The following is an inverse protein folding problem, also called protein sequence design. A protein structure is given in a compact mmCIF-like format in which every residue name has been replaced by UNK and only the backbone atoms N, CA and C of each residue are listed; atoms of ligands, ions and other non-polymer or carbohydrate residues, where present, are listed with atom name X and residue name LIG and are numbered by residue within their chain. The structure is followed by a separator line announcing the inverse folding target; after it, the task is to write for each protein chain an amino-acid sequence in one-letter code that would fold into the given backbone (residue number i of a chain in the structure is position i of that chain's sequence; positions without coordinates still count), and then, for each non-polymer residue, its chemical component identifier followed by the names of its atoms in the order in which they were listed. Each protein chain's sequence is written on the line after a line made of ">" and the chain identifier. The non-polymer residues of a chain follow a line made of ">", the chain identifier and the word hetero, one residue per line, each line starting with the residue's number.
data_IF_854604374288
#
_entry.id   IF_854604374288
#
_cell.length_a   1.000
_cell.length_b   1.000
_cell.length_c   1.000
_cell.angle_alpha   90.00
_cell.angle_beta   90.00
_cell.angle_gamma   90.00
#
_symmetry.space_group_name_H-M   'P 1'
#
loop_
_entity.id
_entity.type
_entity.pdbx_description
1 polymer ?
#
# COMPACT_ATOMS: atom_id res chain seq x y z
N UNK A 1 -25.02 -48.32 26.87
CA UNK A 1 -25.09 -47.55 25.47
C UNK A 1 -24.89 -46.24 25.19
N UNK A 2 -23.67 -45.38 24.59
CA UNK A 2 -22.86 -44.36 24.56
C UNK A 2 -23.54 -43.00 23.61
N UNK A 3 -23.70 -42.39 24.41
CA UNK A 3 -24.79 -41.21 23.62
C UNK A 3 -23.25 -40.65 22.33
N UNK A 4 -24.00 -40.86 21.05
CA UNK A 4 -23.19 -40.62 20.06
C UNK A 4 -23.09 -38.97 19.75
N UNK A 5 -21.88 -38.40 20.62
CA UNK A 5 -21.93 -37.14 20.38
C UNK A 5 -22.47 -35.66 19.57
N UNK A 6 -23.16 -34.94 19.33
CA UNK A 6 -23.68 -34.21 18.19
C UNK A 6 -22.11 -33.33 17.78
N UNK A 7 -21.92 -33.66 16.52
CA UNK A 7 -20.61 -33.12 16.00
C UNK A 7 -21.22 -31.47 15.67
N UNK A 8 -20.57 -30.34 16.31
CA UNK A 8 -20.85 -28.87 16.15
C UNK A 8 -20.41 -28.06 14.91
N UNK A 9 -21.25 -27.57 14.14
CA UNK A 9 -20.61 -27.45 13.12
C UNK A 9 -19.40 -26.59 12.58
N UNK A 10 -18.64 -27.16 12.18
CA UNK A 10 -17.11 -26.46 12.23
C UNK A 10 -17.22 -25.57 11.99
N UNK A 11 -17.40 -23.81 12.19
CA UNK A 11 -17.37 -22.82 11.36
C UNK A 11 -15.98 -22.43 10.87
N UNK A 12 -16.24 -22.96 9.09
CA UNK A 12 -15.36 -22.79 8.08
C UNK A 12 -16.14 -21.42 7.42
N UNK A 13 -14.69 -20.29 7.72
CA UNK A 13 -14.90 -19.06 6.79
C UNK A 13 -15.02 -19.08 6.03
N UNK A 14 -16.24 -18.92 5.04
CA UNK A 14 -15.62 -19.28 3.75
C UNK A 14 -15.26 -18.32 3.22
N UNK A 15 -14.18 -18.64 2.02
CA UNK A 15 -13.79 -17.47 1.41
C UNK A 15 -14.58 -16.82 0.07
N UNK A 16 -14.25 -15.63 0.30
CA UNK A 16 -15.03 -14.73 -0.27
C UNK A 16 -14.60 -15.25 -2.46
N UNK A 17 -16.09 -15.14 -2.84
CA UNK A 17 -15.91 -15.66 -4.25
C UNK A 17 -16.76 -14.80 -4.99
N UNK A 18 -15.92 -14.43 -6.55
CA UNK A 18 -17.35 -14.05 -7.36
C UNK A 18 -17.48 -14.77 -7.97
N UNK A 19 -19.19 -15.26 -8.47
CA UNK A 19 -19.81 -15.95 -9.35
C UNK A 19 -20.20 -14.85 -10.71
N UNK A 20 -19.46 -15.69 -11.85
CA UNK A 20 -19.57 -14.56 -12.70
C UNK A 20 -20.68 -15.70 -13.88
N UNK A 21 -21.74 -14.86 -14.32
CA UNK A 21 -22.54 -15.60 -14.69
C UNK A 21 -22.35 -15.12 -16.63
N UNK A 22 -21.51 -16.09 -17.87
CA UNK A 22 -21.56 -15.86 -18.88
C UNK A 22 -22.56 -15.22 -20.04
N UNK A 23 -22.04 -15.00 -20.98
CA UNK A 23 -23.11 -15.24 -21.94
C UNK A 23 -23.83 -13.34 -22.54
N UNK A 24 -23.18 -12.43 -21.87
CA UNK A 24 -23.25 -11.02 -22.09
C UNK A 24 -22.06 -10.91 -22.80
N UNK A 25 -22.35 -9.98 -23.90
CA UNK A 25 -21.19 -9.42 -24.70
C UNK A 25 -20.92 -8.12 -23.81
N UNK A 26 -20.19 -7.55 -23.40
CA UNK A 26 -19.71 -5.89 -22.97
C UNK A 26 -19.35 -4.69 -23.96
N UNK A 27 -20.01 -3.73 -23.47
CA UNK A 27 -20.30 -2.58 -24.67
C UNK A 27 -20.53 -1.09 -23.39
N UNK A 28 -19.56 -0.55 -24.20
CA UNK A 28 -18.82 0.86 -22.99
C UNK A 28 -17.65 1.07 -23.33
N UNK A 29 -17.58 2.16 -22.15
CA UNK A 29 -16.09 2.81 -21.60
C UNK A 29 -15.95 2.77 -20.42
N UNK A 30 -14.43 2.65 -20.18
CA UNK A 30 -14.40 2.24 -18.56
C UNK A 30 -13.11 3.59 -18.20
N UNK A 31 -13.06 4.30 -17.16
CA UNK A 31 -11.99 5.16 -17.13
C UNK A 31 -11.12 4.28 -16.41
N UNK A 32 -10.13 4.59 -16.70
CA UNK A 32 -9.06 3.99 -15.71
C UNK A 32 -8.43 4.76 -14.84
N UNK A 33 -8.14 4.10 -13.75
CA UNK A 33 -7.14 5.10 -12.37
C UNK A 33 -5.50 4.78 -13.19
N UNK A 34 -5.13 5.49 -12.17
CA UNK A 34 -3.21 5.30 -12.38
C UNK A 34 -2.50 4.39 -12.10
N UNK A 35 -1.57 4.10 -12.31
CA UNK A 35 -0.87 2.56 -12.48
C UNK A 35 -0.39 2.80 -10.77
N UNK A 36 -1.18 1.68 -10.92
CA UNK A 36 0.21 1.48 -9.33
C UNK A 36 1.54 1.29 -9.18
N UNK A 37 2.43 0.84 -10.09
CA UNK A 37 3.55 0.68 -9.77
C UNK A 37 4.31 1.93 -10.20
N UNK A 38 3.63 3.17 -10.99
CA UNK A 38 4.37 4.22 -11.00
C UNK A 38 4.02 5.10 -9.58
N UNK A 39 2.76 5.38 -9.40
CA UNK A 39 2.56 5.69 -8.39
C UNK A 39 3.46 5.47 -6.69
N UNK A 40 3.28 4.44 -6.73
CA UNK A 40 4.34 3.91 -5.54
C UNK A 40 5.79 4.06 -5.58
N UNK A 41 6.47 4.17 -7.14
CA UNK A 41 7.71 4.80 -6.83
C UNK A 41 7.80 6.24 -7.09
N UNK A 42 6.25 7.06 -7.29
CA UNK A 42 6.71 8.38 -7.31
C UNK A 42 6.49 8.88 -5.65
N UNK A 43 5.79 7.77 -5.29
CA UNK A 43 5.81 7.81 -3.76
C UNK A 43 6.49 7.74 -2.71
N UNK A 44 7.77 6.68 -3.13
CA UNK A 44 8.78 6.31 -2.51
C UNK A 44 10.06 7.51 -2.66
N UNK A 45 9.83 8.00 -4.06
CA UNK A 45 10.82 9.40 -4.88
C UNK A 45 10.45 10.54 -4.48
N UNK A 46 9.29 10.87 -3.67
CA UNK A 46 8.84 12.22 -2.79
C UNK A 46 9.79 12.71 -1.84
N UNK A 47 10.39 11.32 -1.03
CA UNK A 47 11.34 11.31 -0.43
C UNK A 47 12.48 11.89 -0.88
N UNK A 48 13.24 12.28 -1.63
CA UNK A 48 14.21 12.56 -2.24
C UNK A 48 14.83 14.26 -2.54
N UNK A 49 13.38 14.53 -1.53
CA UNK A 49 13.11 16.44 -1.93
C UNK A 49 12.83 16.37 -0.64
N UNK A 50 13.16 18.57 -0.35
CA UNK A 50 12.41 19.17 0.48
C UNK A 50 10.75 19.97 0.19
N UNK A 51 10.63 19.79 -1.10
CA UNK A 51 9.62 20.49 -1.78
C UNK A 51 8.02 19.17 -1.19
N UNK A 52 7.09 20.05 -1.32
CA UNK A 52 6.19 19.35 -1.04
C UNK A 52 5.62 18.82 -3.24
N UNK A 53 5.80 17.16 -3.05
CA UNK A 53 5.26 16.61 -4.05
C UNK A 53 3.67 16.36 -4.41
N UNK A 54 2.97 16.45 -5.18
CA UNK A 54 1.29 16.75 -5.97
C UNK A 54 1.42 15.07 -6.68
N UNK A 55 1.32 14.24 -6.48
CA UNK A 55 0.84 12.90 -7.16
C UNK A 55 -0.71 13.02 -7.40
N UNK A 56 -1.04 13.41 -9.05
CA UNK A 56 -2.55 12.86 -9.21
C UNK A 56 -2.72 11.59 -10.09
N UNK A 57 -3.98 11.44 -10.25
CA UNK A 57 -4.62 10.46 -10.64
C UNK A 57 -3.93 8.90 -9.79
N UNK A 58 -4.12 9.09 -8.83
CA UNK A 58 -3.51 7.68 -7.58
C UNK A 58 -4.99 6.99 -7.06
N UNK A 59 -4.51 5.33 -7.58
CA UNK A 59 -6.42 4.78 -7.17
C UNK A 59 -5.60 4.58 -5.54
N UNK A 60 -7.29 4.39 -5.35
CA UNK A 60 -7.70 3.89 -4.22
C UNK A 60 -7.51 2.03 -4.19
N UNK A 61 -6.12 2.03 -4.00
CA UNK A 61 -5.70 0.16 -3.42
C UNK A 61 -5.22 0.34 -1.85
N UNK A 62 -5.01 -0.64 -1.64
CA UNK A 62 -4.78 -1.04 -0.03
C UNK A 62 -2.95 -1.09 -0.58
N UNK A 63 -2.22 -1.55 -1.42
CA UNK A 63 -0.77 -0.88 -1.54
C UNK A 63 -0.70 0.73 -1.45
N UNK A 64 -1.36 1.59 -1.98
CA UNK A 64 -0.96 2.69 -1.49
C UNK A 64 -1.62 3.36 -0.45
N UNK A 65 -2.28 2.74 0.25
CA UNK A 65 -2.24 2.83 1.65
C UNK A 65 -1.55 2.14 2.63
N UNK A 66 -0.94 1.32 2.05
CA UNK A 66 0.00 0.71 2.75
C UNK A 66 1.38 1.59 2.71
N UNK A 67 1.30 2.07 1.51
CA UNK A 67 3.12 3.01 1.38
C UNK A 67 2.50 4.44 1.90
N UNK A 68 1.45 4.34 1.99
CA UNK A 68 1.05 6.39 2.99
C UNK A 68 1.14 5.91 4.59
N UNK A 69 1.16 4.34 5.13
CA UNK A 69 1.53 4.36 6.56
C UNK A 69 3.27 4.43 6.09
N UNK A 70 3.76 3.69 5.82
CA UNK A 70 5.22 3.66 4.95
C UNK A 70 6.32 5.09 5.28
N UNK A 71 5.39 5.61 4.42
CA UNK A 71 6.13 7.05 4.51
C UNK A 71 5.77 8.02 5.87
N UNK A 72 4.38 7.81 6.12
CA UNK A 72 4.34 8.56 7.36
C UNK A 72 5.06 8.10 8.66
N UNK A 73 4.73 6.58 8.70
CA UNK A 73 6.16 5.92 9.91
C UNK A 73 7.74 6.82 9.47
N UNK A 74 8.10 7.11 8.28
CA UNK A 74 9.40 7.71 8.22
C UNK A 74 9.18 8.99 8.63
N UNK A 75 8.29 9.78 8.78
CA UNK A 75 8.15 11.19 8.79
C UNK A 75 7.36 11.63 8.14
N UNK A 76 7.14 11.76 7.38
CA UNK A 76 6.87 12.51 5.59
C UNK A 76 5.52 12.59 6.48
N UNK A 77 5.03 13.60 6.29
CA UNK A 77 3.51 14.30 5.94
C UNK A 77 3.06 13.63 4.61
N UNK A 78 1.56 12.86 4.57
CA UNK A 78 0.69 12.22 3.36
C UNK A 78 -0.84 12.42 3.74
N UNK A 79 -0.91 13.43 3.06
CA UNK A 79 -2.39 13.84 2.31
C UNK A 79 -3.18 13.84 1.56
N UNK A 80 -4.64 13.12 1.17
CA UNK A 80 -5.95 12.82 0.05
C UNK A 80 -5.40 14.79 -0.21
N UNK A 81 -5.75 15.06 -1.13
CA UNK A 81 -6.33 16.72 -1.47
C UNK A 81 -7.90 16.39 -2.25
N UNK A 82 -7.74 15.05 -2.57
CA UNK A 82 -8.93 14.85 -3.45
C UNK A 82 -8.94 13.15 -3.34
N UNK A 83 -10.05 12.64 -4.30
CA UNK A 83 -9.93 11.36 -4.25
C UNK A 83 -9.16 10.73 -5.16
N UNK A 84 -8.19 11.52 -5.63
CA UNK A 84 -6.64 10.73 -6.65
C UNK A 84 -5.84 11.48 -6.16
N UNK A 85 -5.74 12.42 -5.30
CA UNK A 85 -4.29 13.42 -5.06
C UNK A 85 -3.54 13.30 -4.06
N UNK A 86 -2.55 12.84 -3.76
CA UNK A 86 -1.83 12.90 -3.24
C UNK A 86 -0.81 14.33 -3.08
N UNK A 87 -0.71 14.44 -1.80
CA UNK A 87 0.32 15.42 -1.26
C UNK A 87 1.06 14.63 -0.04
N UNK A 88 2.72 15.15 -0.32
CA UNK A 88 3.55 14.28 0.54
C UNK A 88 4.71 15.53 0.63
N UNK A 89 4.81 15.69 1.83
CA UNK A 89 5.99 16.60 2.16
C UNK A 89 7.09 15.91 3.14
N UNK A 90 8.17 16.01 3.17
CA UNK A 90 9.23 15.22 3.77
C UNK A 90 10.52 15.90 4.18
N UNK A 91 10.10 17.65 4.66
CA UNK A 91 11.08 18.56 5.01
C UNK A 91 11.35 18.85 6.39
N UNK A 92 10.51 17.79 7.27
CA UNK A 92 10.67 17.86 8.84
C UNK A 92 11.90 16.83 9.28
N UNK A 93 12.64 16.41 8.39
CA UNK A 93 13.66 15.46 8.55
C UNK A 93 12.77 13.91 8.35
N UNK A 94 13.40 13.17 7.85
CA UNK A 94 12.74 11.56 7.88
C UNK A 94 13.80 10.85 8.93
N UNK A 95 13.28 9.79 9.35
CA UNK A 95 13.68 8.91 10.30
C UNK A 95 14.01 7.84 9.32
N UNK A 96 14.85 6.64 10.12
CA UNK A 96 15.64 5.78 8.96
C UNK A 96 15.16 4.12 8.88
N UNK A 97 13.94 4.17 9.91
CA UNK A 97 13.60 2.64 10.09
C UNK A 97 11.87 2.73 10.08
N UNK A 98 11.22 2.35 9.11
CA UNK A 98 9.62 1.88 9.55
C UNK A 98 9.14 0.91 10.10
N UNK A 99 8.03 0.57 11.16
CA UNK A 99 7.99 -0.50 11.33
C UNK A 99 7.45 -1.64 10.60
N UNK A 100 7.92 -2.94 11.26
CA UNK A 100 7.98 -4.48 10.65
C UNK A 100 6.85 -4.65 9.84
N UNK A 101 5.45 -4.14 10.65
CA UNK A 101 4.44 -4.65 10.30
C UNK A 101 3.93 -4.10 9.60
N UNK A 102 4.29 -2.93 9.04
CA UNK A 102 3.58 -1.75 7.69
C UNK A 102 4.54 -2.64 6.47
N UNK A 103 6.15 -2.48 6.74
CA UNK A 103 7.27 -2.94 5.61
C UNK A 103 6.51 -4.76 4.70
N UNK A 104 6.65 -5.55 5.74
CA UNK A 104 5.91 -6.77 5.61
C UNK A 104 4.40 -7.56 4.77
N UNK A 105 3.79 -6.19 5.29
CA UNK A 105 2.46 -6.31 4.05
C UNK A 105 2.47 -5.98 2.67
N UNK A 106 3.61 -5.51 2.39
CA UNK A 106 3.91 -4.81 0.61
C UNK A 106 5.25 -5.09 0.58
N UNK A 107 5.82 -6.21 -0.25
CA UNK A 107 6.79 -6.23 -1.00
C UNK A 107 7.42 -5.12 -1.39
N UNK A 108 6.55 -4.47 -2.11
CA UNK A 108 6.87 -3.12 -2.76
C UNK A 108 7.77 -2.20 -1.93
N UNK A 109 7.34 -2.09 -0.43
CA UNK A 109 8.26 -1.15 0.78
C UNK A 109 9.61 -1.10 0.16
N UNK A 110 10.11 -1.89 -0.50
CA UNK A 110 11.87 -1.64 -0.57
C UNK A 110 11.86 -0.53 -1.31
N UNK A 111 11.07 -0.30 -1.98
CA UNK A 111 11.48 1.26 -2.77
C UNK A 111 11.56 2.44 -1.88
N UNK A 112 11.44 2.65 -0.74
CA UNK A 112 12.12 3.55 -0.12
C UNK A 112 13.21 3.39 0.50
N UNK A 113 14.04 2.84 0.46
CA UNK A 113 15.43 2.10 0.39
C UNK A 113 16.10 3.41 -0.26
N UNK A 114 16.20 3.07 -1.20
CA UNK A 114 17.15 4.03 -2.33
C UNK A 114 17.16 5.43 -1.53
N UNK A 115 15.44 6.72 -1.49
CA UNK A 115 15.65 7.45 -1.53
C UNK A 115 15.99 8.05 -0.14
N UNK A 116 15.58 6.98 1.14
CA UNK A 116 16.03 6.93 2.50
C UNK A 116 17.42 7.23 2.62
N UNK A 117 18.08 6.33 2.19
CA UNK A 117 19.57 6.01 2.24
C UNK A 117 20.08 7.46 1.80
N UNK A 118 19.93 8.11 0.76
CA UNK A 118 20.25 8.85 0.36
C UNK A 118 20.35 10.10 0.97
N UNK A 119 18.80 10.52 1.74
CA UNK A 119 18.54 11.47 2.36
C UNK A 119 19.28 11.28 3.77
N UNK A 120 19.14 10.64 4.58
CA UNK A 120 19.52 9.87 6.11
C UNK A 120 21.05 9.81 6.40
N UNK A 121 21.54 8.90 4.98
CA UNK A 121 22.67 8.18 5.12
C UNK A 121 22.66 6.89 6.00
N UNK A 122 21.48 6.36 5.86
CA UNK A 122 21.58 5.18 7.23
C UNK A 122 19.75 4.62 6.07
N UNK A 123 19.47 3.22 6.53
CA UNK A 123 18.70 2.71 6.32
C UNK A 123 18.15 1.51 7.07
N UNK A 124 16.98 1.14 8.21
CA UNK A 124 16.59 0.01 8.47
C UNK A 124 15.93 -0.35 7.93
N UNK A 125 15.55 -1.68 6.80
CA UNK A 125 13.96 -2.39 7.17
C UNK A 125 13.82 -3.34 6.83
N UNK A 126 12.54 -3.81 6.96
CA UNK A 126 12.34 -5.42 7.09
C UNK A 126 12.76 -6.09 6.16
N UNK A 127 13.37 -6.85 5.43
CA UNK A 127 13.75 -7.61 4.85
C UNK A 127 12.17 -8.52 4.40
N UNK A 128 11.64 -7.97 2.96
CA UNK A 128 10.34 -9.18 2.35
C UNK A 128 10.92 -10.24 2.60
N UNK A 129 10.24 -11.14 3.19
CA UNK A 129 10.34 -12.95 3.12
C UNK A 129 9.97 -13.37 1.45
N UNK A 130 10.19 -14.32 1.45
CA UNK A 130 9.81 -15.43 0.04
C UNK A 130 8.51 -16.15 -0.12
#
# INVERSE_FOLDING_TARGET
>A
MMDLGTVAPTDTKTAERLEIIGGKRLYGSVKTSGAKNAVLKLMAASLLTNNRCIIRNVPHIKDVEIMIGVLRALGADVNWEDNTTLLINSNHGLGYSAPDELVREMRASVQVMGPLLTRTGRVKLFQPGG
#
